data_IF_696123579548
#
_entry.id   IF_696123579548
#
_cell.length_a   1.000
_cell.length_b   1.000
_cell.length_c   1.000
_cell.angle_alpha   90.00
_cell.angle_beta   90.00
_cell.angle_gamma   90.00
#
_symmetry.space_group_name_H-M   'P 1'
#
loop_
_entity.id
_entity.type
_entity.pdbx_description
1 polymer ?
#
# COMPACT_ATOMS: atom_id res chain seq x y z
N UNK A 1 -0.69 -18.17 -12.27
CA UNK A 1 0.87 -18.55 -12.20
C UNK A 1 1.26 -19.18 -11.66
N UNK A 2 1.45 -20.63 -11.10
CA UNK A 2 1.48 -21.80 -10.30
C UNK A 2 2.23 -23.02 -11.63
N UNK A 3 2.24 -23.13 -12.23
CA UNK A 3 2.35 -23.77 -13.37
C UNK A 3 4.08 -24.31 -13.52
N UNK A 4 5.09 -22.62 -13.23
CA UNK A 4 6.43 -22.96 -14.09
C UNK A 4 7.72 -23.15 -13.55
N UNK A 5 7.43 -24.24 -12.11
CA UNK A 5 8.07 -24.40 -11.45
C UNK A 5 7.84 -26.19 -11.21
N UNK A 6 8.88 -26.83 -11.51
CA UNK A 6 8.90 -28.68 -11.31
C UNK A 6 8.64 -29.14 -9.91
N UNK A 7 8.55 -28.24 -9.31
CA UNK A 7 7.48 -28.09 -7.82
C UNK A 7 5.75 -29.25 -7.91
N UNK A 8 5.51 -28.97 -9.13
CA UNK A 8 4.08 -29.16 -9.22
C UNK A 8 3.95 -30.80 -9.55
N UNK A 9 5.12 -31.31 -9.60
CA UNK A 9 5.10 -32.80 -9.91
C UNK A 9 5.68 -33.59 -8.81
N UNK A 10 7.03 -32.95 -8.19
CA UNK A 10 6.78 -33.25 -7.14
C UNK A 10 5.81 -33.38 -6.13
N UNK A 11 5.17 -32.31 -5.58
CA UNK A 11 3.97 -32.20 -4.66
C UNK A 11 3.08 -33.36 -5.19
N UNK A 12 2.70 -33.07 -6.30
CA UNK A 12 2.09 -34.76 -6.80
C UNK A 12 2.28 -35.99 -6.59
N UNK A 13 3.79 -36.11 -6.96
CA UNK A 13 4.13 -37.22 -6.28
C UNK A 13 4.13 -37.94 -4.56
N UNK A 14 4.25 -36.24 -3.89
CA UNK A 14 4.25 -36.43 -2.59
C UNK A 14 2.85 -37.14 -2.44
N UNK A 15 1.84 -36.25 -3.06
CA UNK A 15 -0.04 -37.00 -2.73
C UNK A 15 0.29 -38.14 -3.22
N UNK A 16 0.53 -39.06 -4.03
CA UNK A 16 0.41 -39.96 -4.67
C UNK A 16 0.60 -41.26 -3.33
N UNK A 17 2.24 -41.02 -2.97
CA UNK A 17 2.66 -41.78 -1.74
C UNK A 17 2.11 -41.33 -0.40
N UNK A 18 0.96 -40.42 -0.06
CA UNK A 18 0.80 -40.10 0.97
C UNK A 18 -0.92 -40.66 1.07
N UNK A 19 -1.41 -41.25 0.21
CA UNK A 19 -2.80 -41.58 -0.09
C UNK A 19 -2.37 -42.84 -0.01
N UNK A 20 -1.23 -43.44 -0.90
CA UNK A 20 -0.97 -44.90 -0.60
C UNK A 20 -0.51 -45.43 1.13
N UNK A 21 0.09 -44.81 1.58
CA UNK A 21 0.24 -44.89 3.15
C UNK A 21 -1.23 -44.55 4.15
N UNK A 22 -2.10 -44.08 3.31
CA UNK A 22 -3.27 -43.86 3.77
C UNK A 22 -4.49 -44.80 3.77
N UNK A 23 -3.99 -45.34 2.60
CA UNK A 23 -4.80 -47.03 2.28
C UNK A 23 -4.38 -47.84 2.63
N UNK A 24 -2.61 -47.83 2.55
CA UNK A 24 -2.33 -49.15 3.66
C UNK A 24 -2.09 -49.62 5.01
N UNK A 25 -2.27 -47.66 5.24
CA UNK A 25 -2.47 -47.86 7.23
C UNK A 25 -4.15 -48.09 7.24
N UNK A 26 -5.11 -48.30 6.55
CA UNK A 26 -6.42 -48.31 6.53
C UNK A 26 -6.68 -49.86 6.26
N UNK A 27 -6.29 -50.51 5.21
CA UNK A 27 -6.34 -52.00 4.91
C UNK A 27 -5.46 -52.62 6.21
N UNK A 28 -4.69 -52.50 7.18
CA UNK A 28 -4.12 -53.10 7.93
C UNK A 28 -4.88 -52.77 9.24
N UNK A 29 -5.33 -51.77 9.32
CA UNK A 29 -6.19 -51.45 10.38
C UNK A 29 -7.17 -53.03 10.72
N UNK A 30 -7.87 -52.74 9.56
CA UNK A 30 -9.35 -53.83 8.83
C UNK A 30 -8.57 -54.96 8.84
N UNK A 31 -7.59 -55.11 8.35
CA UNK A 31 -6.95 -57.07 8.17
C UNK A 31 -6.49 -57.73 9.76
N UNK A 32 -5.70 -56.45 10.58
CA UNK A 32 -4.91 -57.00 11.49
C UNK A 32 -5.79 -57.21 12.95
N UNK A 33 -6.79 -56.17 12.75
CA UNK A 33 -7.75 -56.15 13.84
C UNK A 33 -8.18 -57.49 14.78
N UNK A 34 -8.41 -57.92 15.63
CA UNK A 34 -8.34 -59.33 16.32
C UNK A 34 -9.72 -59.24 16.64
N UNK A 35 -10.80 -57.85 16.92
CA UNK A 35 -11.97 -57.76 17.55
C UNK A 35 -12.56 -56.66 16.40
N UNK A 36 -13.67 -56.78 16.05
CA UNK A 36 -14.60 -55.63 15.38
C UNK A 36 -14.37 -54.59 15.82
N UNK A 37 -14.53 -54.29 17.14
CA UNK A 37 -14.09 -52.70 17.48
C UNK A 37 -13.10 -52.22 17.59
N UNK A 38 -12.02 -52.79 17.49
CA UNK A 38 -10.10 -53.07 16.98
C UNK A 38 -10.45 -52.27 16.17
N UNK A 39 -11.33 -52.72 14.76
CA UNK A 39 -11.06 -52.55 13.68
C UNK A 39 -11.93 -50.95 13.09
N UNK A 40 -12.70 -50.63 13.54
CA UNK A 40 -13.33 -49.59 13.34
C UNK A 40 -12.87 -48.55 14.48
N UNK A 41 -12.17 -48.70 15.28
CA UNK A 41 -11.43 -47.79 16.14
C UNK A 41 -10.01 -47.26 14.98
N UNK A 42 -9.47 -48.48 14.53
CA UNK A 42 -7.96 -47.98 14.07
C UNK A 42 -8.97 -47.39 12.50
N UNK A 43 -9.71 -47.87 12.22
CA UNK A 43 -10.30 -47.24 10.86
C UNK A 43 -10.56 -45.74 10.93
N UNK A 44 -11.50 -45.76 12.07
CA UNK A 44 -11.48 -44.03 12.45
C UNK A 44 -10.18 -43.31 12.67
N UNK A 45 -9.21 -43.41 13.14
CA UNK A 45 -8.21 -42.87 13.57
C UNK A 45 -7.47 -42.62 12.40
N UNK A 46 -7.17 -43.61 10.97
CA UNK A 46 -6.61 -43.43 9.86
C UNK A 46 -7.41 -41.90 9.07
N UNK A 47 -8.85 -42.31 9.37
CA UNK A 47 -9.67 -41.60 8.45
C UNK A 47 -9.52 -40.14 9.04
N UNK A 48 -9.67 -39.62 10.61
CA UNK A 48 -9.15 -38.64 10.90
C UNK A 48 -7.69 -37.93 10.74
N UNK A 49 -7.18 -38.75 10.84
CA UNK A 49 -5.51 -38.57 10.33
C UNK A 49 -5.18 -37.91 9.31
N UNK A 50 -5.74 -39.26 7.79
CA UNK A 50 -5.62 -38.84 6.60
C UNK A 50 -6.69 -37.66 6.00
N UNK A 51 -8.02 -38.05 6.57
CA UNK A 51 -8.66 -37.39 5.66
C UNK A 51 -9.28 -36.14 6.61
N UNK A 52 -8.76 -35.87 7.66
CA UNK A 52 -9.61 -34.56 8.54
C UNK A 52 -9.13 -33.43 8.40
N UNK A 53 -7.14 -33.28 8.43
CA UNK A 53 -6.59 -32.16 8.01
C UNK A 53 -6.43 -31.69 6.45
N UNK A 54 -6.22 -32.72 5.47
CA UNK A 54 -6.41 -32.48 4.07
C UNK A 54 -8.14 -31.75 3.76
N UNK A 55 -8.85 -32.27 4.29
CA UNK A 55 -10.24 -31.67 4.24
C UNK A 55 -10.53 -30.41 4.73
N UNK A 56 -9.95 -30.01 6.24
CA UNK A 56 -9.34 -29.26 6.48
C UNK A 56 -9.21 -28.22 6.06
N UNK A 57 -7.55 -28.37 5.76
CA UNK A 57 -6.95 -27.30 4.75
C UNK A 57 -7.07 -26.89 3.67
N UNK A 58 -7.73 -27.85 2.64
CA UNK A 58 -8.97 -27.68 1.82
C UNK A 58 -9.82 -26.42 1.76
N UNK A 59 -10.75 -26.83 2.71
CA UNK A 59 -11.93 -25.95 2.83
C UNK A 59 -11.31 -24.60 3.33
N UNK A 60 -10.56 -24.15 4.09
CA UNK A 60 -9.59 -22.75 4.61
C UNK A 60 -9.08 -22.52 3.74
N UNK A 61 -8.39 -22.83 2.45
CA UNK A 61 -7.58 -22.91 1.40
C UNK A 61 -8.93 -21.99 0.31
N UNK A 62 -10.44 -22.83 0.38
CA UNK A 62 -11.39 -22.34 -0.40
C UNK A 62 -11.51 -20.81 -0.06
N UNK A 63 -11.88 -20.81 1.57
CA UNK A 63 -12.63 -19.86 1.89
C UNK A 63 -11.60 -18.44 1.86
N UNK A 64 -10.29 -18.80 1.76
CA UNK A 64 -9.00 -17.71 1.49
C UNK A 64 -9.11 -17.02 -0.14
N UNK A 65 -9.38 -18.35 -0.50
CA UNK A 65 -9.19 -17.54 -2.03
C UNK A 65 -10.37 -17.18 -2.76
N UNK A 66 -11.61 -17.39 -2.24
CA UNK A 66 -12.82 -16.88 -1.91
C UNK A 66 -13.14 -15.14 -2.25
N UNK A 67 -12.50 -15.18 -0.44
CA UNK A 67 -12.08 -13.82 -0.08
C UNK A 67 -10.92 -13.25 -0.86
N UNK A 68 -10.39 -13.77 -1.24
CA UNK A 68 -9.11 -12.80 -2.11
C UNK A 68 -9.68 -12.34 -3.23
N UNK A 69 -10.58 -13.04 -3.83
CA UNK A 69 -11.23 -13.13 -5.30
C UNK A 69 -12.48 -12.12 -5.14
N UNK A 70 -12.79 -11.96 -4.36
CA UNK A 70 -13.88 -10.92 -3.41
C UNK A 70 -13.04 -9.55 -3.32
N UNK A 71 -12.18 -9.21 -2.09
CA UNK A 71 -11.28 -8.53 -2.26
C UNK A 71 -10.58 -7.68 -3.08
N UNK A 72 -10.36 -8.34 -4.32
CA UNK A 72 -9.91 -7.67 -5.73
C UNK A 72 -10.46 -7.69 -6.39
N UNK A 73 -11.81 -8.12 -6.62
CA UNK A 73 -12.49 -7.49 -7.10
C UNK A 73 -13.31 -6.35 -6.57
N UNK A 74 -13.79 -6.31 -5.16
CA UNK A 74 -14.03 -4.77 -4.55
C UNK A 74 -12.78 -3.73 -4.31
N UNK A 75 -11.47 -4.41 -4.50
CA UNK A 75 -10.80 -3.30 -5.02
C UNK A 75 -10.93 -2.98 -6.35
N UNK A 76 -10.66 -3.70 -7.64
CA UNK A 76 -11.14 -3.01 -8.65
C UNK A 76 -12.21 -2.46 -9.01
N UNK A 77 -12.84 -2.65 -8.40
CA UNK A 77 -14.68 -1.87 -8.55
C UNK A 77 -13.98 -0.01 -8.30
N UNK A 78 -13.66 -0.59 -7.18
CA UNK A 78 -13.00 1.10 -6.63
C UNK A 78 -12.31 1.92 -7.24
N UNK A 79 -11.26 1.35 -8.03
CA UNK A 79 -10.11 1.90 -9.54
C UNK A 79 -10.88 2.31 -10.26
N UNK A 80 -11.96 1.50 -10.80
CA UNK A 80 -12.73 1.89 -12.01
C UNK A 80 -13.87 3.02 -11.60
N UNK A 81 -14.52 3.01 -10.32
CA UNK A 81 -15.38 4.25 -10.63
C UNK A 81 -14.97 5.37 -9.70
N UNK A 82 -13.85 5.36 -8.82
CA UNK A 82 -13.73 6.09 -7.79
C UNK A 82 -12.45 6.57 -8.16
N UNK A 83 -11.25 5.84 -8.54
CA UNK A 83 -9.98 6.36 -8.74
C UNK A 83 -9.66 7.39 -9.80
N UNK A 84 -8.49 7.78 -9.89
CA UNK A 84 -8.54 9.15 -11.02
C UNK A 84 -7.60 10.22 -10.48
N UNK A 85 -7.10 11.25 -11.70
CA UNK A 85 -6.82 12.42 -11.45
C UNK A 85 -7.94 13.05 -12.73
N UNK A 86 -7.69 14.62 -11.59
CA UNK A 86 -8.75 15.67 -12.52
C UNK A 86 -7.47 17.13 -11.92
N UNK A 87 -7.21 17.94 -12.88
CA UNK A 87 -6.73 18.75 -12.73
C UNK A 87 -7.87 19.92 -13.14
N UNK A 88 -7.99 20.60 -12.18
CA UNK A 88 -9.28 21.74 -12.64
C UNK A 88 -8.37 23.09 -13.57
N UNK A 89 -7.39 23.37 -12.74
CA UNK A 89 -6.16 24.66 -13.50
C UNK A 89 -4.77 24.45 -13.45
N UNK A 90 -4.41 24.50 -14.35
CA UNK A 90 -2.85 24.59 -14.04
C UNK A 90 -2.50 26.09 -14.38
N UNK A 91 -1.15 25.86 -13.27
CA UNK A 91 -0.63 27.20 -12.67
C UNK A 91 1.09 26.98 -13.38
N UNK A 92 1.82 28.19 -13.81
CA UNK A 92 2.84 28.51 -14.63
C UNK A 92 4.01 29.20 -13.60
N UNK A 93 4.86 29.01 -13.21
CA UNK A 93 5.86 29.93 -12.96
C UNK A 93 5.98 29.95 -10.73
N UNK A 94 5.32 28.33 -10.06
CA UNK A 94 5.12 27.98 -9.36
C UNK A 94 6.35 27.66 -8.40
N UNK A 95 6.47 28.85 -7.43
CA UNK A 95 8.01 28.82 -6.62
C UNK A 95 8.17 27.71 -5.91
N UNK A 96 6.77 27.46 -5.22
CA UNK A 96 7.06 26.69 -3.86
C UNK A 96 5.42 26.20 -3.86
N UNK A 97 5.05 25.22 -2.61
CA UNK A 97 3.69 24.49 -1.73
C UNK A 97 3.88 24.72 -0.49
N UNK A 98 2.82 24.94 0.26
CA UNK A 98 2.82 24.48 1.80
C UNK A 98 2.17 23.11 1.52
N UNK A 99 2.51 21.89 2.59
CA UNK A 99 1.98 20.77 3.54
C UNK A 99 1.26 21.34 4.17
N UNK A 100 -0.37 21.55 3.81
CA UNK A 100 -1.13 21.64 4.78
C UNK A 100 -1.37 20.35 5.66
N UNK A 101 -1.80 19.35 5.14
CA UNK A 101 -2.40 18.38 6.06
C UNK A 101 -1.26 17.06 5.33
N UNK A 102 -0.24 16.84 6.28
CA UNK A 102 0.17 15.15 6.31
C UNK A 102 -1.22 14.16 6.66
N UNK A 103 -0.80 12.58 6.40
CA UNK A 103 -1.46 12.12 6.76
C UNK A 103 -0.62 11.56 8.54
N UNK A 104 -1.17 11.20 9.41
CA UNK A 104 -0.99 10.62 10.56
C UNK A 104 0.39 9.49 10.17
N UNK A 105 1.25 8.99 10.83
CA UNK A 105 2.55 8.50 10.57
C UNK A 105 2.04 7.12 11.38
N UNK A 106 2.90 5.96 10.44
CA UNK A 106 1.94 4.63 11.30
C UNK A 106 3.25 4.47 12.51
N UNK A 107 2.96 3.41 13.49
CA UNK A 107 3.88 3.17 14.24
C UNK A 107 4.06 1.77 13.96
N UNK A 108 5.28 1.02 14.22
CA UNK A 108 5.38 -0.56 14.33
C UNK A 108 3.82 -1.39 14.79
N UNK A 109 3.23 -0.63 14.92
CA UNK A 109 1.56 -1.65 15.34
C UNK A 109 0.65 -1.71 14.56
N UNK A 110 1.02 -0.60 13.84
CA UNK A 110 -0.34 0.63 13.07
C UNK A 110 -0.07 -0.68 11.49
N UNK A 111 1.03 -1.07 11.24
CA UNK A 111 1.54 -1.39 9.75
C UNK A 111 0.65 -2.79 9.98
N UNK A 112 0.22 -3.83 11.02
CA UNK A 112 -0.59 -5.27 11.22
C UNK A 112 -1.96 -4.67 11.68
N UNK A 113 -2.71 -3.70 11.87
CA UNK A 113 -3.70 -3.10 12.37
C UNK A 113 -4.69 -3.00 10.94
N UNK A 114 -5.33 -3.82 10.16
CA UNK A 114 -6.63 -3.69 9.35
C UNK A 114 -7.45 -2.77 9.29
N UNK A 115 -7.69 -2.18 10.36
CA UNK A 115 -8.39 -1.00 10.41
C UNK A 115 -7.84 0.53 11.07
N UNK A 116 -6.18 0.78 10.56
CA UNK A 116 -5.71 1.73 10.55
C UNK A 116 -5.69 2.75 9.22
N UNK A 117 -6.03 3.98 9.97
CA UNK A 117 -6.38 4.61 8.85
C UNK A 117 -4.75 5.74 9.13
N UNK A 118 -4.07 5.88 7.86
CA UNK A 118 -2.68 6.96 7.79
C UNK A 118 -2.13 6.22 6.96
N UNK A 119 -0.80 7.06 6.96
CA UNK A 119 0.43 6.58 5.55
C UNK A 119 1.47 5.66 5.83
N UNK A 120 1.07 4.39 6.03
CA UNK A 120 1.84 3.33 6.49
C UNK A 120 3.03 3.64 5.86
N UNK A 121 3.49 4.31 4.80
CA UNK A 121 4.84 4.56 4.46
C UNK A 121 5.71 6.27 5.14
N UNK A 122 4.72 6.71 6.04
CA UNK A 122 5.73 7.33 6.69
C UNK A 122 5.98 6.93 8.08
N UNK A 123 7.50 6.88 8.23
CA UNK A 123 7.50 6.68 9.71
C UNK A 123 7.31 7.60 11.21
N UNK A 124 7.07 7.16 12.30
CA UNK A 124 6.68 8.14 13.25
C UNK A 124 7.86 9.15 14.12
N UNK A 125 7.72 10.23 13.23
CA UNK A 125 8.23 11.73 13.69
C UNK A 125 9.73 11.53 13.97
N UNK A 126 10.26 10.63 13.80
CA UNK A 126 12.00 10.06 13.72
C UNK A 126 12.33 10.22 12.34
N UNK A 127 12.94 10.93 11.98
CA UNK A 127 14.38 11.81 11.17
C UNK A 127 13.75 11.38 9.89
N UNK A 128 13.07 12.40 8.88
CA UNK A 128 13.66 13.38 7.60
C UNK A 128 12.52 12.38 6.77
N UNK A 129 11.78 11.47 6.84
CA UNK A 129 10.57 10.85 5.45
C UNK A 129 9.93 12.57 4.73
N UNK A 130 9.08 12.98 6.13
CA UNK A 130 8.69 14.72 5.57
C UNK A 130 9.56 15.31 4.92
N UNK A 131 10.67 15.02 5.40
CA UNK A 131 11.50 16.09 4.45
C UNK A 131 12.34 15.55 3.13
N UNK A 132 12.13 14.30 3.65
CA UNK A 132 12.98 13.68 2.19
C UNK A 132 11.90 13.61 0.88
N UNK A 133 10.17 13.48 1.38
CA UNK A 133 8.63 13.52 1.15
C UNK A 133 8.83 15.05 0.36
N UNK A 134 8.99 16.15 1.10
CA UNK A 134 8.89 17.70 0.39
C UNK A 134 10.58 17.89 -0.56
N UNK A 135 11.36 17.02 0.32
CA UNK A 135 12.93 17.24 -1.20
C UNK A 135 12.10 16.13 -2.23
N UNK A 136 11.65 15.41 -2.41
CA UNK A 136 11.69 14.98 -3.94
C UNK A 136 10.72 15.41 -4.56
N UNK A 137 9.73 16.84 -4.22
CA UNK A 137 9.54 18.19 -4.72
C UNK A 137 10.22 18.95 -5.47
N UNK A 138 10.99 19.08 -4.69
CA UNK A 138 11.92 20.17 -5.03
C UNK A 138 13.30 19.46 -6.26
N UNK A 139 13.33 18.43 -6.29
CA UNK A 139 14.13 17.55 -7.11
C UNK A 139 13.60 17.85 -8.79
N UNK A 140 14.20 18.13 -9.74
CA UNK A 140 14.02 17.96 -11.25
C UNK A 140 13.24 16.44 -11.34
N UNK A 141 12.22 17.09 -11.71
CA UNK A 141 11.35 15.29 -12.60
C UNK A 141 11.32 14.60 -13.81
N UNK A 142 11.99 13.58 -13.44
CA UNK A 142 12.30 12.88 -14.79
C UNK A 142 10.93 11.98 -14.85
N UNK A 143 10.35 12.32 -16.35
CA UNK A 143 9.50 11.82 -16.91
C UNK A 143 9.40 11.39 -18.66
N UNK A 144 8.87 10.13 -19.05
CA UNK A 144 9.10 9.95 -20.18
C UNK A 144 8.77 11.05 -21.20
N UNK A 145 8.05 12.36 -21.01
CA UNK A 145 7.89 12.96 -21.94
C UNK A 145 9.18 14.48 -22.00
N UNK A 146 10.21 14.29 -20.62
CA UNK A 146 11.73 15.04 -20.53
C UNK A 146 11.30 15.05 -19.03
N UNK A 147 12.87 16.33 -18.91
CA UNK A 147 12.78 16.41 -17.66
C UNK A 147 12.07 17.71 -17.27
N UNK A 148 11.29 17.79 -16.05
CA UNK A 148 10.26 19.02 -15.54
C UNK A 148 11.41 19.55 -14.32
N UNK A 149 11.53 20.98 -14.29
CA UNK A 149 12.08 21.26 -13.01
C UNK A 149 10.96 21.64 -11.82
N UNK A 150 11.96 20.93 -10.55
CA UNK A 150 10.96 20.75 -9.24
C UNK A 150 11.13 22.44 -8.67
N UNK A 151 10.11 22.13 -7.63
CA UNK A 151 9.63 23.53 -6.57
C UNK A 151 11.29 23.87 -5.84
N UNK A 152 11.02 25.03 -6.23
CA UNK A 152 12.08 25.86 -4.97
C UNK A 152 12.72 25.58 -3.72
N UNK A 153 11.51 25.44 -3.14
CA UNK A 153 11.21 24.79 -2.32
C UNK A 153 9.57 24.04 -1.46
N UNK A 154 9.71 23.30 -0.90
CA UNK A 154 8.25 23.08 -0.21
C UNK A 154 8.40 23.63 1.58
N UNK A 155 7.02 23.99 2.15
CA UNK A 155 7.23 24.26 3.19
C UNK A 155 6.68 23.47 4.17
N UNK A 156 6.76 23.28 5.33
CA UNK A 156 6.02 21.97 5.69
C UNK A 156 5.49 22.58 7.49
N UNK A 157 3.58 22.74 7.61
CA UNK A 157 3.33 23.19 9.01
C UNK A 157 3.63 22.29 10.59
N UNK A 158 4.69 23.12 10.80
CA UNK A 158 4.72 22.69 12.43
C UNK A 158 4.43 23.02 13.53
N UNK A 159 3.60 22.17 14.10
CA UNK A 159 3.08 22.92 15.73
C UNK A 159 3.98 23.26 16.58
N UNK A 160 4.26 24.09 17.05
CA UNK A 160 5.05 24.58 18.28
C UNK A 160 4.31 24.95 19.61
N UNK A 161 4.95 24.91 20.39
CA UNK A 161 4.12 25.14 21.89
C UNK A 161 4.36 26.71 22.09
N UNK A 162 4.85 27.35 21.13
CA UNK A 162 5.43 28.77 20.63
C UNK A 162 4.24 29.64 19.61
N UNK A 163 3.67 28.74 18.89
CA UNK A 163 2.85 29.06 17.98
C UNK A 163 2.75 27.96 16.94
N UNK A 164 2.41 28.31 15.94
CA UNK A 164 2.52 27.75 14.37
C UNK A 164 3.62 28.30 13.86
N UNK A 165 4.53 27.65 13.43
CA UNK A 165 5.94 27.58 13.26
C UNK A 165 5.63 26.63 11.48
N UNK A 166 6.92 27.26 10.63
CA UNK A 166 7.06 26.38 9.43
C UNK A 166 8.52 25.94 9.39
N UNK A 167 8.60 24.98 8.45
CA UNK A 167 10.17 24.38 8.10
C UNK A 167 10.00 24.75 6.45
N UNK A 168 10.85 25.27 5.83
CA UNK A 168 10.81 25.52 4.63
C UNK A 168 12.19 24.27 4.23
N UNK A 169 11.95 23.62 3.34
CA UNK A 169 13.01 22.49 2.65
C UNK A 169 13.10 22.89 1.59
N UNK A 170 14.52 22.68 1.19
CA UNK A 170 14.98 23.13 -0.23
C UNK A 170 16.14 22.44 -0.76
N UNK A 171 16.57 22.15 -2.00
CA UNK A 171 17.64 21.02 -2.16
C UNK A 171 18.24 22.15 -3.52
N UNK A 172 19.36 23.19 -3.11
CA UNK A 172 19.99 24.08 -4.20
C UNK A 172 20.61 23.18 -5.11
N UNK A 173 21.21 23.72 -6.41
CA UNK A 173 21.93 22.64 -7.27
C UNK A 173 23.28 22.25 -6.63
N UNK A 174 24.01 21.56 -6.54
CA UNK A 174 25.19 21.16 -6.74
C UNK A 174 25.72 21.00 -4.75
N UNK A 175 24.26 21.09 -3.86
CA UNK A 175 24.70 20.65 -2.57
C UNK A 175 24.77 19.86 -2.01
N UNK A 176 24.04 18.55 -2.52
CA UNK A 176 24.20 16.68 -2.50
C UNK A 176 23.16 16.96 -1.46
N UNK A 177 22.44 17.53 -1.15
CA UNK A 177 21.44 17.78 0.35
C UNK A 177 20.34 18.39 0.43
N UNK A 178 19.52 18.21 1.43
CA UNK A 178 18.44 19.19 1.97
C UNK A 178 18.41 20.10 3.02
N UNK A 179 18.38 21.61 2.69
CA UNK A 179 18.20 21.92 3.52
C UNK A 179 17.17 22.49 4.49
N UNK A 180 16.80 22.89 5.54
CA UNK A 180 16.04 23.11 6.69
C UNK A 180 16.06 24.23 7.10
N UNK A 181 15.01 25.07 6.97
CA UNK A 181 14.79 26.10 7.60
C UNK A 181 13.53 26.71 8.36
N UNK A 182 13.52 26.66 10.06
CA UNK A 182 12.08 27.34 9.96
C UNK A 182 12.01 28.80 10.05
N UNK A 183 11.22 29.40 9.88
CA UNK A 183 10.10 30.42 8.92
C UNK A 183 9.06 30.47 10.20
N UNK A 184 8.87 31.61 10.65
CA UNK A 184 7.34 32.37 11.32
C UNK A 184 6.28 31.99 10.28
N UNK A 185 6.36 32.41 8.84
CA UNK A 185 5.42 32.43 8.55
C UNK A 185 5.26 32.06 7.03
N UNK A 186 4.54 31.05 6.72
CA UNK A 186 4.83 30.61 4.93
C UNK A 186 4.27 31.36 4.10
N UNK A 187 5.41 31.62 2.89
CA UNK A 187 5.14 32.48 1.22
C UNK A 187 4.28 31.75 0.16
N UNK A 188 3.70 30.78 0.63
CA UNK A 188 3.31 29.70 -0.59
C UNK A 188 2.14 30.07 -0.61
N UNK A 189 1.77 29.86 -1.73
CA UNK A 189 0.45 30.31 -2.56
C UNK A 189 -0.87 29.28 -2.91
N UNK A 190 0.02 28.16 -2.99
CA UNK A 190 -0.36 26.77 -3.37
C UNK A 190 -0.32 25.70 -1.89
N UNK A 191 -1.24 25.12 -1.47
CA UNK A 191 -1.48 24.26 -0.51
C UNK A 191 -1.61 22.55 -1.41
N UNK A 192 -0.90 21.74 -0.82
CA UNK A 192 -1.30 20.38 -0.76
C UNK A 192 -1.58 19.50 0.25
N UNK A 193 -2.70 18.77 0.44
CA UNK A 193 -2.85 17.85 1.32
C UNK A 193 -3.23 16.89 0.60
N UNK A 194 -3.15 15.47 1.98
CA UNK A 194 -3.62 14.19 2.14
C UNK A 194 -4.82 13.82 2.59
N UNK A 195 -5.66 13.28 2.67
CA UNK A 195 -6.77 12.54 3.37
C UNK A 195 -6.86 11.27 2.91
N UNK A 196 -7.06 10.48 4.37
CA UNK A 196 -7.52 8.94 4.48
C UNK A 196 -9.10 9.12 3.89
N UNK A 197 -9.40 7.93 3.00
CA UNK A 197 -10.96 8.39 2.44
C UNK A 197 -11.56 6.60 2.84
N UNK A 198 -10.88 5.72 3.38
CA UNK A 198 -10.91 5.04 3.28
C UNK A 198 -12.31 4.60 4.46
N UNK A 199 -13.25 3.72 3.83
CA UNK A 199 -14.38 2.95 4.60
C UNK A 199 -13.83 2.13 5.45
N UNK A 200 -14.80 1.33 6.79
CA UNK A 200 -14.80 0.32 7.46
C UNK A 200 -14.91 -1.07 6.28
N UNK A 201 -15.98 -0.53 5.19
CA UNK A 201 -15.75 -1.64 4.37
C UNK A 201 -14.71 -2.04 2.67
N UNK A 202 -13.99 -0.68 3.16
CA UNK A 202 -12.45 -0.90 2.58
C UNK A 202 -11.45 -1.76 3.09
N UNK A 203 -11.65 -1.27 4.46
CA UNK A 203 -10.54 -1.99 5.65
C UNK A 203 -10.98 -3.87 5.49
N UNK A 204 -12.18 -4.05 5.86
CA UNK A 204 -12.36 -5.12 5.22
C UNK A 204 -11.62 -6.28 4.73
N UNK A 205 -11.33 -5.65 3.27
CA UNK A 205 -11.21 -6.07 2.41
C UNK A 205 -9.73 -5.98 1.91
N UNK A 206 -8.81 -5.36 3.09
CA UNK A 206 -7.43 -4.66 3.24
C UNK A 206 -7.32 -3.81 2.00
N UNK A 207 -8.16 -3.13 1.82
CA UNK A 207 -8.40 -1.54 1.13
C UNK A 207 -8.38 -0.61 1.89
N UNK A 208 -7.17 0.42 1.01
CA UNK A 208 -7.08 1.94 1.61
C UNK A 208 -7.30 2.94 0.57
N UNK A 209 -7.80 3.81 0.74
CA UNK A 209 -8.01 4.78 -0.07
C UNK A 209 -7.44 6.19 0.32
N UNK A 210 -6.88 6.97 -0.58
CA UNK A 210 -5.97 8.25 -0.65
C UNK A 210 -6.88 9.21 -1.24
N UNK A 211 -6.97 10.44 -0.93
CA UNK A 211 -6.94 11.90 -2.03
C UNK A 211 -6.13 12.94 -1.13
N UNK A 212 -5.66 12.91 -2.70
CA UNK A 212 -4.41 14.36 -2.49
C UNK A 212 -4.82 15.69 -3.54
N UNK A 213 -5.16 16.49 -2.70
CA UNK A 213 -5.67 17.90 -3.33
C UNK A 213 -4.33 18.67 -3.23
N UNK A 214 -4.53 19.31 -4.57
CA UNK A 214 -3.80 20.33 -4.17
C UNK A 214 -4.80 22.04 -4.52
N UNK A 215 -4.42 22.67 -3.52
CA UNK A 215 -5.55 23.92 -3.32
C UNK A 215 -4.72 25.50 -3.59
N UNK A 216 -5.50 26.36 -4.11
CA UNK A 216 -4.89 27.76 -3.73
C UNK A 216 -5.38 28.29 -2.82
N UNK A 217 -4.28 29.02 -1.80
CA UNK A 217 -4.52 29.33 -0.57
C UNK A 217 -4.57 30.89 -0.31
N UNK A 218 -4.87 32.00 -1.53
CA UNK A 218 -5.44 32.87 -1.78
C UNK A 218 -7.16 32.58 -2.41
N UNK A 219 -7.92 31.90 -2.98
CA UNK A 219 -8.65 31.91 -2.94
C UNK A 219 -9.79 30.71 -2.95
N UNK A 220 -8.99 29.79 -2.08
CA UNK A 220 -9.14 28.42 -1.39
C UNK A 220 -10.22 27.69 -2.27
N UNK A 221 -9.57 27.95 -3.61
CA UNK A 221 -10.54 26.93 -4.99
C UNK A 221 -9.70 25.87 -4.90
N UNK A 222 -10.30 24.87 -5.10
CA UNK A 222 -9.57 23.06 -5.64
C UNK A 222 -8.95 23.31 -7.19
N UNK A 223 -7.17 22.90 -6.87
CA UNK A 223 -6.76 23.32 -8.17
C UNK A 223 -7.04 21.85 -8.73
N UNK A 224 -6.19 20.95 -8.05
CA UNK A 224 -5.97 19.41 -8.64
C UNK A 224 -6.64 18.32 -7.52
N UNK A 225 -7.01 17.34 -7.82
CA UNK A 225 -7.48 16.35 -7.10
C UNK A 225 -6.86 15.03 -7.65
N UNK A 226 -6.50 14.07 -6.97
CA UNK A 226 -6.24 12.76 -7.40
C UNK A 226 -6.51 11.85 -6.04
N UNK A 227 -7.42 11.07 -6.48
CA UNK A 227 -7.74 9.76 -5.77
C UNK A 227 -7.12 8.45 -5.90
N UNK A 228 -7.03 7.63 -5.50
CA UNK A 228 -6.08 6.22 -5.41
C UNK A 228 -6.62 5.80 -4.24
N UNK A 229 -6.47 4.16 -4.39
CA UNK A 229 -6.01 3.25 -4.01
C UNK A 229 -5.18 2.21 -4.25
N UNK A 230 -5.44 1.51 -2.84
CA UNK A 230 -4.41 0.14 -3.03
C UNK A 230 -4.79 -0.72 -1.87
N UNK A 231 -4.14 -2.40 -2.59
CA UNK A 231 -4.97 -3.43 -1.40
C UNK A 231 -3.43 -4.42 -0.95
N UNK A 232 -3.71 -4.59 -0.02
CA UNK A 232 -2.92 -5.34 0.96
C UNK A 232 -2.84 -6.87 0.19
N UNK A 233 -2.74 -7.56 -0.68
CA UNK A 233 -2.45 -8.57 -1.55
C UNK A 233 -2.03 -10.06 -0.48
N UNK A 234 -1.13 -9.49 1.08
CA UNK A 234 -1.11 -10.29 1.90
C UNK A 234 -2.63 -10.67 2.80
N UNK A 235 -3.62 -9.95 3.00
CA UNK A 235 -4.65 -10.11 3.68
C UNK A 235 -4.22 -10.46 5.08
N UNK A 236 -3.06 -8.95 5.62
CA UNK A 236 -2.83 -9.01 6.69
C UNK A 236 -1.33 -10.28 7.32
N UNK A 237 -1.32 -11.43 6.07
CA UNK A 237 0.21 -11.96 6.71
C UNK A 237 1.11 -11.14 7.03
N UNK A 238 1.91 -11.65 7.65
CA UNK A 238 3.42 -11.36 8.68
C UNK A 238 4.32 -12.19 8.16
N UNK A 239 4.24 -12.89 7.21
CA UNK A 239 4.61 -14.08 7.22
C UNK A 239 5.84 -14.12 5.94
N UNK A 240 7.45 -14.38 6.37
CA UNK A 240 8.47 -13.78 6.23
C UNK A 240 8.73 -12.78 6.75
N UNK A 241 8.32 -11.72 7.45
CA UNK A 241 8.68 -10.61 8.06
C UNK A 241 8.20 -9.33 7.33
N UNK A 242 7.07 -9.76 6.70
CA UNK A 242 5.95 -8.79 5.81
C UNK A 242 5.75 -8.00 7.39
N UNK A 243 5.44 -6.41 6.60
CA UNK A 243 4.28 -5.70 7.41
C UNK A 243 2.90 -5.12 6.15
N UNK A 244 2.08 -5.59 6.46
CA UNK A 244 1.27 -5.88 5.75
C UNK A 244 1.16 -4.57 5.04
N UNK A 245 0.67 -3.01 5.45
CA UNK A 245 0.59 -2.08 5.03
C UNK A 245 1.35 -1.63 4.35
N UNK A 246 3.30 -1.76 5.05
CA UNK A 246 4.37 -1.11 4.36
C UNK A 246 4.33 -1.82 3.15
N UNK A 247 4.42 -3.23 3.03
CA UNK A 247 4.94 -3.96 2.08
C UNK A 247 3.62 -4.11 0.83
N UNK A 248 2.43 -3.47 0.91
CA UNK A 248 1.38 -3.51 -0.02
C UNK A 248 1.43 -2.79 -1.33
N UNK A 249 2.47 -1.52 -1.31
CA UNK A 249 2.62 -0.48 -2.47
C UNK A 249 3.34 -1.21 -3.59
N UNK A 250 2.64 -1.56 -5.13
CA UNK A 250 2.83 -1.93 -6.12
C UNK A 250 2.05 -1.34 -7.18
N UNK A 251 2.75 -1.80 -8.15
CA UNK A 251 1.81 -1.37 -9.68
C UNK A 251 0.29 -2.36 -9.79
N UNK A 252 0.29 -3.28 -9.41
CA UNK A 252 -0.31 -3.65 -9.80
C UNK A 252 -1.19 -4.14 -8.26
N UNK A 253 -1.33 -3.41 -7.38
CA UNK A 253 -1.72 -3.19 -5.92
C UNK A 253 -2.51 -1.98 -5.89
N UNK A 254 -2.13 -1.36 -6.76
CA UNK A 254 -2.42 0.13 -6.44
C UNK A 254 -3.50 0.88 -7.83
N UNK A 255 -3.92 1.93 -7.31
CA UNK A 255 -4.63 2.72 -8.97
C UNK A 255 -4.40 4.28 -8.71
N UNK A 256 -4.52 4.83 -9.32
CA UNK A 256 -3.96 4.75 -10.37
C UNK A 256 -2.58 4.38 -10.40
N UNK A 257 -2.03 3.21 -11.22
CA UNK A 257 -1.02 2.36 -11.07
C UNK A 257 0.49 3.56 -11.02
N UNK A 258 1.54 2.71 -9.85
CA UNK A 258 2.76 3.85 -9.77
C UNK A 258 2.99 3.86 -11.54
N UNK A 259 4.14 4.74 -11.65
CA UNK A 259 4.85 4.78 -12.98
C UNK A 259 6.48 4.64 -11.85
N UNK A 260 7.12 4.18 -12.93
CA UNK A 260 8.97 3.50 -12.41
C UNK A 260 9.00 4.49 -10.80
N UNK A 261 9.83 4.50 -10.18
CA UNK A 261 10.87 4.89 -9.27
C UNK A 261 9.27 6.11 -8.38
N UNK A 262 7.98 5.86 -8.39
CA UNK A 262 7.22 5.58 -7.24
C UNK A 262 7.22 7.21 -7.25
N UNK A 263 7.36 7.86 -8.21
CA UNK A 263 6.96 9.88 -8.17
C UNK A 263 5.81 10.29 -8.83
N UNK A 264 4.44 9.14 -8.56
CA UNK A 264 3.21 9.47 -9.28
C UNK A 264 3.04 10.91 -8.91
N UNK A 265 3.18 11.13 -7.35
CA UNK A 265 2.81 12.20 -6.68
C UNK A 265 3.04 13.42 -7.01
N UNK A 266 4.53 13.63 -6.99
CA UNK A 266 5.58 14.37 -7.77
C UNK A 266 5.06 15.32 -9.14
N UNK A 267 4.86 14.20 -9.92
CA UNK A 267 4.13 14.25 -11.40
C UNK A 267 2.74 14.91 -10.99
N UNK A 268 1.81 14.65 -10.64
CA UNK A 268 0.76 14.90 -10.44
C UNK A 268 0.44 16.23 -10.14
N UNK A 269 1.40 16.70 -8.88
CA UNK A 269 1.42 18.41 -8.66
C UNK A 269 1.81 18.97 -9.22
N UNK A 270 3.27 18.58 -10.04
CA UNK A 270 4.43 19.62 -10.64
C UNK A 270 3.20 19.79 -12.51
N UNK A 271 2.40 18.94 -12.62
CA UNK A 271 1.65 19.08 -13.83
C UNK A 271 0.69 19.66 -13.48
N UNK A 272 0.20 20.52 -12.46
CA UNK A 272 -0.69 21.77 -11.84
C UNK A 272 -0.35 22.34 -11.32
N UNK A 273 0.57 22.41 -10.96
CA UNK A 273 1.97 23.51 -10.53
C UNK A 273 3.23 23.64 -10.78
N UNK A 274 3.52 24.55 -12.58
CA UNK A 274 4.56 24.24 -13.14
C UNK A 274 5.30 25.11 -12.74
N UNK A 275 6.66 25.44 -12.20
CA UNK A 275 7.64 26.03 -12.29
C UNK A 275 8.47 26.61 -13.55
N UNK A 276 8.16 26.67 -14.46
CA UNK A 276 8.89 27.24 -15.97
C UNK A 276 7.33 28.34 -15.93
N UNK A 277 7.55 29.36 -16.67
CA UNK A 277 7.34 30.28 -16.55
C UNK A 277 6.14 30.76 -17.55
N UNK A 278 6.02 29.26 -18.73
CA UNK A 278 5.95 29.05 -19.92
C UNK A 278 7.03 29.91 -20.80
N UNK A 279 7.17 29.64 -22.04
CA UNK A 279 7.23 29.91 -23.11
C UNK A 279 6.44 30.28 -23.91
#
# INVERSE_FOLDING_TARGET
MLELTGVGSLLRGISVVYWLLATSALALAIWKGPRWWGKSLGAIAVLLLFGFFPVKGWLEAQKRNAYAQEAWAYFKKLCDEKSGEKIYKTFTGVKSVLVVKPLPPATDRDHFDQYWYGDPYSLPATSRRDIRAAGLLTLDSRRPTGIQKGLRFVEIKRDSSEGVRFQRVSSPPGSGGYFVEDIPKSVSNFGISWEDISTPEDRKYWVAGSRLTVIDLRTKSLVAERIGYFIEAGFGSDSGGRRPWLTSRGPNTTCPSLKGEDYSDQWFILTALSVDEGK
#
